data_IF_833719231971
#
_entry.id   IF_833719231971
#
_cell.length_a   1.000
_cell.length_b   1.000
_cell.length_c   1.000
_cell.angle_alpha   90.00
_cell.angle_beta   90.00
_cell.angle_gamma   90.00
#
_symmetry.space_group_name_H-M   'P 1'
#
loop_
_entity.id
_entity.type
_entity.pdbx_description
1 polymer ?
#
# COMPACT_ATOMS: atom_id res chain seq x y z
N UNK A 1 0.14 7.31 -88.31
CA UNK A 1 0.36 7.89 -87.05
C UNK A 1 -0.44 7.15 -86.35
N UNK A 2 -0.40 6.93 -84.90
CA UNK A 2 -0.70 6.52 -83.58
C UNK A 2 -0.70 7.65 -82.55
N UNK A 3 -1.85 7.76 -81.88
CA UNK A 3 -2.11 8.80 -80.77
C UNK A 3 -1.05 8.35 -79.41
N UNK A 4 -0.93 9.31 -78.99
CA UNK A 4 -0.25 9.63 -77.58
C UNK A 4 -1.14 9.45 -76.32
N UNK A 5 -0.54 8.25 -75.73
CA UNK A 5 -1.26 7.97 -74.39
C UNK A 5 -1.02 9.05 -73.16
N UNK A 6 -1.42 10.08 -72.76
CA UNK A 6 -1.16 10.55 -71.65
C UNK A 6 -0.94 9.57 -70.41
N UNK A 7 0.03 9.55 -69.60
CA UNK A 7 -0.19 8.92 -68.02
C UNK A 7 -0.14 9.68 -66.86
N UNK A 8 -1.26 10.05 -66.51
CA UNK A 8 -1.51 11.08 -65.42
C UNK A 8 -1.14 9.97 -63.88
N UNK A 9 0.00 10.42 -63.50
CA UNK A 9 0.40 10.15 -62.23
C UNK A 9 -0.54 10.27 -61.10
N UNK A 10 -0.99 9.34 -60.17
CA UNK A 10 -1.56 9.94 -58.99
C UNK A 10 -0.87 9.69 -57.70
N UNK A 11 0.03 11.20 -57.29
CA UNK A 11 0.31 10.63 -56.12
C UNK A 11 -0.57 10.51 -54.65
N UNK A 12 -0.45 9.14 -54.47
CA UNK A 12 -1.06 8.78 -53.12
C UNK A 12 0.01 9.73 -51.90
N UNK A 13 -0.50 10.60 -51.40
CA UNK A 13 -0.05 10.65 -50.09
C UNK A 13 -0.44 10.09 -48.70
N UNK A 14 0.56 9.22 -48.28
CA UNK A 14 0.38 8.70 -47.00
C UNK A 14 0.57 9.63 -45.82
N UNK A 15 -0.48 10.22 -44.89
CA UNK A 15 -0.26 10.87 -43.64
C UNK A 15 -0.37 9.76 -43.09
N UNK A 16 1.35 10.32 -42.52
CA UNK A 16 1.75 9.43 -41.33
C UNK A 16 0.79 10.19 -39.80
N UNK A 17 0.15 9.61 -39.59
CA UNK A 17 -0.56 10.20 -38.41
C UNK A 17 0.94 9.30 -36.77
N UNK A 18 1.19 10.43 -36.81
CA UNK A 18 2.11 10.68 -34.98
C UNK A 18 1.18 10.49 -34.11
N UNK A 19 0.97 9.46 -33.65
CA UNK A 19 0.71 9.19 -32.19
C UNK A 19 1.42 9.52 -31.69
N UNK A 20 1.17 10.94 -30.85
CA UNK A 20 1.62 11.69 -29.61
C UNK A 20 1.55 10.58 -28.20
N UNK A 21 2.33 9.53 -28.11
CA UNK A 21 2.21 8.73 -26.77
C UNK A 21 2.50 9.78 -25.83
N UNK A 22 1.47 10.38 -25.58
CA UNK A 22 1.61 11.05 -24.17
C UNK A 22 2.16 9.99 -23.33
N UNK A 23 3.24 10.45 -22.90
CA UNK A 23 4.10 9.47 -21.52
C UNK A 23 2.92 9.96 -20.14
N UNK A 24 2.67 8.63 -19.39
CA UNK A 24 1.60 8.78 -17.67
C UNK A 24 2.44 9.45 -17.49
N UNK A 25 2.21 10.44 -17.00
CA UNK A 25 3.32 11.14 -16.13
C UNK A 25 2.82 10.60 -14.37
N UNK A 26 3.52 10.11 -14.31
CA UNK A 26 3.74 9.73 -12.72
C UNK A 26 3.66 11.02 -11.80
N UNK A 27 2.24 10.61 -10.90
CA UNK A 27 2.69 11.80 -9.28
C UNK A 27 3.78 10.93 -8.21
N UNK A 28 4.40 11.90 -7.65
CA UNK A 28 4.92 11.15 -6.74
C UNK A 28 4.72 11.93 -4.79
N UNK A 29 4.49 11.02 -4.31
CA UNK A 29 4.22 11.51 -3.29
C UNK A 29 5.31 11.33 -1.98
N UNK A 30 5.22 12.62 -1.91
CA UNK A 30 6.37 12.16 -0.63
C UNK A 30 5.53 12.43 0.72
N UNK A 31 5.51 11.44 1.74
CA UNK A 31 4.79 11.62 3.00
C UNK A 31 5.83 11.23 4.28
N UNK A 32 5.79 11.97 5.26
CA UNK A 32 6.18 11.72 6.98
C UNK A 32 4.93 11.64 7.77
N UNK A 33 5.56 10.04 8.37
CA UNK A 33 4.42 9.95 9.38
C UNK A 33 5.37 10.01 10.87
N UNK A 34 4.46 10.69 11.76
CA UNK A 34 4.74 10.78 13.34
C UNK A 34 4.09 9.31 13.74
N UNK A 35 4.88 8.39 14.61
CA UNK A 35 4.55 7.29 15.03
C UNK A 35 4.14 8.11 16.49
N UNK A 36 2.94 8.33 17.37
CA UNK A 36 2.51 7.63 18.54
C UNK A 36 2.37 6.63 19.28
N UNK A 37 2.31 6.58 20.80
CA UNK A 37 2.18 5.61 21.50
C UNK A 37 1.46 6.26 22.78
N UNK A 38 0.15 6.20 22.39
CA UNK A 38 -0.86 6.93 23.76
C UNK A 38 -0.38 8.62 24.07
N UNK A 39 -0.70 8.97 22.73
CA UNK A 39 0.00 10.56 22.39
C UNK A 39 2.13 10.75 22.38
N UNK A 40 2.66 9.68 23.33
CA UNK A 40 3.71 10.07 23.22
C UNK A 40 4.76 9.96 21.90
N UNK A 41 5.56 10.77 20.93
CA UNK A 41 5.78 10.39 19.73
C UNK A 41 7.29 9.63 20.21
N UNK A 42 6.81 8.07 19.68
CA UNK A 42 7.89 6.95 19.72
C UNK A 42 8.87 6.80 18.44
N UNK A 43 7.87 6.97 17.26
CA UNK A 43 8.81 7.12 16.04
C UNK A 43 8.27 8.26 14.56
N UNK A 44 9.08 7.79 13.55
CA UNK A 44 8.60 8.71 12.76
C UNK A 44 9.04 7.18 11.13
N UNK A 45 8.39 7.63 10.31
CA UNK A 45 7.98 7.04 8.71
C UNK A 45 8.31 7.73 8.04
N UNK A 46 9.15 7.35 6.73
CA UNK A 46 9.56 8.50 5.53
C UNK A 46 8.55 7.02 4.40
N UNK A 47 8.27 7.60 3.33
CA UNK A 47 7.46 7.44 2.51
C UNK A 47 7.65 7.89 1.44
N UNK A 48 7.96 7.45 0.03
CA UNK A 48 7.74 7.44 -1.43
C UNK A 48 7.17 7.11 -2.31
N UNK A 49 6.30 7.00 -2.82
CA UNK A 49 5.70 6.58 -3.79
C UNK A 49 5.58 7.29 -4.98
N UNK A 50 5.75 6.69 -6.17
CA UNK A 50 5.61 6.54 -7.38
C UNK A 50 4.18 6.13 -8.21
N UNK A 51 3.20 7.01 -8.13
CA UNK A 51 2.00 6.52 -8.62
C UNK A 51 1.42 6.73 -10.14
N UNK A 52 0.69 6.07 -10.74
CA UNK A 52 -0.08 6.64 -11.77
C UNK A 52 -1.52 5.56 -11.92
N UNK A 53 -2.06 6.31 -13.11
CA UNK A 53 -3.26 5.35 -12.64
C UNK A 53 -3.19 3.88 -13.02
N UNK A 54 -1.94 3.12 -13.47
CA UNK A 54 -1.96 1.56 -14.07
C UNK A 54 -0.75 1.06 -12.98
N UNK A 55 0.07 2.00 -12.17
CA UNK A 55 1.25 1.17 -11.94
C UNK A 55 1.07 2.11 -10.14
N UNK A 56 2.16 1.16 -9.25
CA UNK A 56 2.66 1.95 -8.37
C UNK A 56 3.91 1.33 -8.07
N UNK A 57 4.81 2.19 -7.52
CA UNK A 57 6.60 2.14 -6.74
C UNK A 57 6.49 2.28 -5.47
N UNK A 58 6.42 2.14 -4.65
CA UNK A 58 6.91 2.33 -3.07
C UNK A 58 7.57 2.02 -1.94
N UNK A 59 8.54 3.09 -1.81
CA UNK A 59 9.22 2.53 -0.68
C UNK A 59 9.25 3.30 0.67
N UNK A 60 9.77 2.99 1.68
CA UNK A 60 9.61 3.72 3.15
C UNK A 60 10.46 3.10 3.89
N UNK A 61 10.69 4.15 4.93
CA UNK A 61 11.63 3.80 6.05
C UNK A 61 10.93 3.81 7.94
N UNK A 62 11.52 3.49 8.75
CA UNK A 62 11.21 3.51 9.58
C UNK A 62 11.82 3.59 11.03
N UNK A 63 11.68 4.81 11.88
CA UNK A 63 13.25 4.01 12.69
C UNK A 63 12.14 4.51 14.60
N UNK A 64 12.26 4.25 15.06
CA UNK A 64 12.37 4.67 16.91
C UNK A 64 13.00 5.74 17.04
N UNK A 65 12.38 6.84 17.69
CA UNK A 65 12.97 8.54 17.96
C UNK A 65 12.80 8.49 19.56
N UNK A 66 13.12 9.40 20.15
CA UNK A 66 12.13 9.69 21.32
C UNK A 66 13.53 9.43 22.24
N UNK A 67 12.72 9.18 23.34
CA UNK A 67 13.28 8.41 24.81
C UNK A 67 12.81 6.71 24.80
N UNK A 68 12.09 6.13 23.70
CA UNK A 68 11.92 4.80 23.72
C UNK A 68 13.39 4.12 23.51
N UNK A 69 14.11 4.84 22.71
CA UNK A 69 15.88 4.38 22.28
C UNK A 69 16.25 3.79 23.47
N UNK A 70 16.10 4.63 24.25
CA UNK A 70 16.64 3.99 25.65
C UNK A 70 16.73 2.50 26.31
N UNK A 71 15.39 2.05 25.94
CA UNK A 71 14.55 0.80 25.80
C UNK A 71 15.16 0.10 24.65
N UNK A 72 14.50 0.28 23.66
CA UNK A 72 14.33 -0.37 22.65
C UNK A 72 15.23 0.52 21.20
N UNK A 73 15.67 -0.01 20.17
CA UNK A 73 16.14 0.46 19.03
C UNK A 73 16.08 -0.34 17.80
N UNK A 74 14.58 -0.27 17.60
CA UNK A 74 14.12 -0.80 15.85
C UNK A 74 14.01 0.47 15.01
N UNK A 75 14.79 -0.22 13.66
CA UNK A 75 14.01 0.40 12.53
C UNK A 75 14.16 -0.58 11.34
N UNK A 76 13.48 -0.03 10.42
CA UNK A 76 12.88 -0.73 9.18
C UNK A 76 12.76 -0.37 7.64
N UNK A 77 12.60 -0.68 6.67
CA UNK A 77 12.69 -0.34 5.03
C UNK A 77 11.72 -1.61 4.43
N UNK A 78 10.88 -0.84 3.83
CA UNK A 78 9.83 -1.80 3.12
C UNK A 78 10.02 -1.10 1.65
N UNK A 79 9.81 -1.93 0.53
CA UNK A 79 9.40 -1.62 -0.64
C UNK A 79 8.68 -2.57 -1.49
N UNK A 80 7.79 -2.21 -2.34
CA UNK A 80 6.97 -2.46 -3.45
C UNK A 80 6.59 -1.97 -4.22
N UNK A 81 6.00 -3.05 -5.41
CA UNK A 81 5.95 -2.64 -6.91
C UNK A 81 5.00 -3.52 -7.22
N UNK A 82 4.18 -2.63 -8.54
CA UNK A 82 2.57 -3.13 -8.99
C UNK A 82 2.20 -2.40 -10.17
N UNK A 83 1.47 -3.19 -10.46
CA UNK A 83 0.23 -2.82 -11.42
C UNK A 83 -1.36 -2.42 -10.96
N UNK A 84 -2.21 -1.29 -11.35
CA UNK A 84 -2.99 -1.40 -10.49
C UNK A 84 -3.91 -1.59 -11.98
N UNK A 85 -4.98 -2.22 -11.60
CA UNK A 85 -5.49 -3.17 -13.18
C UNK A 85 -6.98 -3.22 -12.78
N UNK A 86 -7.50 -2.50 -13.60
CA UNK A 86 -9.27 -2.85 -13.42
C UNK A 86 -9.59 -2.24 -11.79
N UNK A 87 -9.15 -1.54 -11.33
CA UNK A 87 -9.32 -0.77 -9.87
C UNK A 87 -8.83 -1.85 -8.86
N UNK A 88 -7.95 -2.76 -9.52
CA UNK A 88 -7.59 -3.61 -8.18
C UNK A 88 -5.84 -3.80 -8.13
N UNK A 89 -5.19 -3.92 -6.73
CA UNK A 89 -3.91 -4.01 -6.96
C UNK A 89 -3.19 -5.62 -7.48
N UNK A 90 -2.27 -5.72 -8.18
CA UNK A 90 -1.67 -6.44 -8.82
C UNK A 90 -0.34 -6.33 -8.40
N UNK A 91 0.43 -6.82 -6.87
CA UNK A 91 1.59 -6.87 -6.93
C UNK A 91 2.81 -7.55 -7.82
N UNK A 92 3.53 -7.08 -7.52
CA UNK A 92 4.97 -8.00 -8.47
C UNK A 92 5.91 -7.99 -7.67
N UNK A 93 6.68 -7.62 -6.79
CA UNK A 93 7.91 -7.33 -5.89
C UNK A 93 7.05 -6.92 -4.64
N UNK A 94 7.63 -7.46 -3.08
CA UNK A 94 7.62 -7.17 -1.91
C UNK A 94 8.56 -7.44 -0.88
N UNK A 95 9.64 -6.86 -1.03
CA UNK A 95 10.79 -7.05 0.52
C UNK A 95 10.67 -5.48 1.56
N UNK A 96 10.98 -6.15 2.96
CA UNK A 96 10.88 -5.95 4.14
C UNK A 96 12.06 -6.30 4.73
N UNK A 97 13.06 -5.30 5.44
CA UNK A 97 13.97 -5.70 6.43
C UNK A 97 13.56 -5.14 7.51
N UNK A 98 13.47 -5.92 8.75
CA UNK A 98 13.35 -5.33 9.94
C UNK A 98 14.53 -5.70 10.95
N UNK A 99 15.12 -4.40 11.68
CA UNK A 99 16.37 -4.32 11.88
C UNK A 99 16.14 -3.96 14.23
N UNK A 100 16.22 -4.82 14.69
CA UNK A 100 16.35 -4.69 15.97
C UNK A 100 18.21 -4.70 16.81
N UNK A 101 17.92 -4.71 17.91
CA UNK A 101 19.35 -4.60 18.97
C UNK A 101 20.05 -6.15 18.41
N UNK A 102 18.99 -7.03 18.61
CA UNK A 102 19.51 -8.46 18.16
C UNK A 102 19.63 -9.61 16.78
N UNK A 103 18.68 -8.53 16.43
CA UNK A 103 17.85 -9.20 15.21
C UNK A 103 17.93 -8.77 14.23
N UNK A 104 18.34 -8.82 12.69
CA UNK A 104 18.00 -7.97 11.35
C UNK A 104 17.34 -9.73 10.75
N UNK A 105 16.00 -8.90 10.40
CA UNK A 105 15.18 -10.21 9.25
C UNK A 105 14.76 -9.74 7.85
N UNK A 106 14.83 -10.38 6.81
CA UNK A 106 14.34 -9.69 5.59
C UNK A 106 13.78 -10.91 5.37
N UNK A 107 12.56 -10.35 4.64
CA UNK A 107 11.69 -11.28 4.05
C UNK A 107 11.30 -10.60 2.56
N UNK A 108 11.21 -11.37 1.16
CA UNK A 108 10.95 -11.09 -0.01
C UNK A 108 10.06 -11.84 -0.97
N UNK A 109 9.63 -11.06 -1.47
CA UNK A 109 8.60 -11.79 -2.16
C UNK A 109 8.21 -11.28 -3.79
N UNK A 110 7.69 -12.68 -4.52
CA UNK A 110 7.74 -12.61 -6.13
C UNK A 110 6.47 -12.65 -6.35
N UNK A 111 5.37 -11.89 -7.21
CA UNK A 111 3.80 -12.75 -7.21
C UNK A 111 4.08 -12.24 -8.86
N UNK A 112 3.27 -12.86 -8.92
CA UNK A 112 2.38 -12.87 -10.09
C UNK A 112 0.65 -13.19 -9.96
N UNK A 113 -0.33 -12.42 -11.11
CA UNK A 113 -1.54 -12.07 -10.76
C UNK A 113 -2.28 -13.01 -9.67
N UNK A 114 -1.68 -12.01 -8.78
CA UNK A 114 -2.00 -12.06 -7.50
C UNK A 114 -2.37 -12.89 -6.28
N UNK A 115 -0.82 -14.02 -7.25
CA UNK A 115 -0.60 -14.84 -6.42
C UNK A 115 1.18 -14.80 -6.17
N UNK A 116 1.41 -15.73 -5.00
CA UNK A 116 2.98 -15.86 -4.89
C UNK A 116 3.53 -16.74 -5.84
N UNK A 117 4.74 -16.29 -6.10
CA UNK A 117 5.46 -17.39 -6.76
C UNK A 117 7.07 -17.54 -6.42
N UNK A 118 7.30 -16.54 -5.48
CA UNK A 118 8.71 -17.35 -4.35
C UNK A 118 8.36 -16.30 -2.83
N UNK A 119 8.85 -16.80 -2.07
CA UNK A 119 9.53 -16.18 -0.86
C UNK A 119 10.50 -16.52 -0.12
N UNK A 120 11.21 -15.66 -0.11
CA UNK A 120 13.06 -15.83 0.85
C UNK A 120 12.73 -15.12 2.09
N UNK A 121 12.77 -15.50 3.38
CA UNK A 121 12.87 -15.24 4.36
C UNK A 121 14.12 -15.74 5.35
N UNK A 122 15.27 -14.92 5.79
CA UNK A 122 16.24 -14.55 6.33
C UNK A 122 16.50 -13.55 7.45
N UNK A 123 16.93 -14.79 8.53
CA UNK A 123 16.69 -16.03 9.15
C UNK A 123 15.43 -16.28 8.88
N UNK A 124 15.09 -17.50 8.64
CA UNK A 124 14.11 -18.07 9.11
C UNK A 124 12.94 -17.67 10.64
N UNK A 125 11.35 -18.04 10.18
CA UNK A 125 11.12 -17.69 11.54
C UNK A 125 11.04 -19.19 12.63
N UNK A 126 11.20 -19.16 13.90
CA UNK A 126 11.20 -20.48 14.34
C UNK A 126 9.59 -21.46 14.19
N UNK A 127 9.42 -22.48 14.42
CA UNK A 127 8.50 -23.16 14.03
C UNK A 127 7.88 -23.32 16.07
N UNK A 128 6.69 -22.38 15.62
CA UNK A 128 5.77 -22.58 16.85
C UNK A 128 4.95 -23.05 17.00
N UNK A 129 4.59 -24.39 17.87
CA UNK A 129 3.61 -25.72 17.82
C UNK A 129 1.95 -24.72 17.63
N UNK A 130 1.85 -23.85 17.89
CA UNK A 130 0.49 -22.75 17.87
C UNK A 130 0.32 -22.04 16.86
N UNK A 131 1.42 -22.55 15.74
CA UNK A 131 1.15 -21.40 14.89
C UNK A 131 0.33 -22.39 13.42
N UNK A 132 -0.97 -21.79 12.95
CA UNK A 132 -1.66 -21.84 11.94
C UNK A 132 -1.20 -22.08 10.81
N UNK A 133 -1.08 -23.57 10.24
CA UNK A 133 -0.68 -23.89 9.33
C UNK A 133 -1.40 -22.76 7.75
N UNK A 134 -0.38 -22.63 6.68
CA UNK A 134 -0.90 -21.93 5.72
C UNK A 134 -1.78 -22.82 4.58
N UNK A 135 -3.10 -22.83 4.34
CA UNK A 135 -3.83 -23.49 3.79
C UNK A 135 -3.97 -23.34 2.36
N UNK A 136 -3.94 -24.40 1.40
CA UNK A 136 -4.11 -24.61 -0.32
C UNK A 136 -5.15 -22.93 -0.18
N UNK A 137 -4.40 -22.48 -1.23
CA UNK A 137 -5.29 -20.80 -1.51
C UNK A 137 -4.40 -19.67 -0.96
N UNK A 138 -4.31 -19.92 0.46
CA UNK A 138 -3.61 -18.86 1.53
C UNK A 138 -2.63 -17.68 0.82
N UNK A 139 -1.85 -18.40 -0.12
CA UNK A 139 -0.92 -17.47 -0.90
C UNK A 139 -1.26 -16.90 -2.69
N UNK A 140 -2.62 -16.89 -2.61
CA UNK A 140 -3.67 -17.03 -3.75
C UNK A 140 -4.52 -15.50 -3.91
N UNK A 141 -5.30 -14.72 -4.33
CA UNK A 141 -5.34 -13.32 -4.73
C UNK A 141 -5.39 -12.84 -3.25
N UNK A 142 -4.26 -12.20 -3.09
CA UNK A 142 -3.50 -11.61 -2.26
C UNK A 142 -3.02 -10.60 -2.67
N UNK A 143 -3.00 -9.57 -1.68
CA UNK A 143 -1.67 -8.24 -1.94
C UNK A 143 -0.68 -7.93 -1.02
N UNK A 144 0.19 -7.61 -1.70
CA UNK A 144 1.47 -7.73 -0.12
C UNK A 144 1.51 -6.21 0.94
N UNK A 145 1.97 -6.53 2.12
CA UNK A 145 1.68 -5.28 2.79
C UNK A 145 1.83 -3.82 2.42
N UNK A 146 2.93 -3.75 1.49
CA UNK A 146 3.31 -2.33 0.47
C UNK A 146 2.00 -2.09 -0.40
N UNK A 147 1.56 -2.86 -1.53
CA UNK A 147 0.42 -2.59 -2.58
C UNK A 147 -0.91 -2.34 -1.87
N UNK A 148 -0.95 -2.92 -0.26
CA UNK A 148 -2.05 -3.00 0.38
C UNK A 148 -2.46 -1.27 1.16
N UNK A 149 -1.48 -0.51 1.31
CA UNK A 149 -1.78 1.09 1.35
C UNK A 149 -2.07 1.73 0.15
N UNK A 150 -2.45 1.51 -0.91
CA UNK A 150 -2.64 2.05 -2.52
C UNK A 150 -4.37 1.47 -2.33
N UNK A 151 -5.19 2.51 -2.28
CA UNK A 151 -6.82 1.77 -2.25
C UNK A 151 -7.29 2.57 -3.85
N UNK A 152 -7.06 1.99 -4.63
CA UNK A 152 -7.80 2.34 -5.87
C UNK A 152 -9.23 3.04 -5.82
N UNK A 153 -9.88 3.58 -6.06
CA UNK A 153 -11.05 4.16 -6.66
C UNK A 153 -11.83 3.71 -7.85
N UNK A 154 -12.97 3.56 -7.85
CA UNK A 154 -14.11 3.38 -8.47
C UNK A 154 -13.23 4.16 -9.93
N UNK A 155 -13.31 3.90 -11.20
CA UNK A 155 -13.10 4.93 -12.66
C UNK A 155 -14.21 5.62 -12.74
N UNK A 156 -15.44 6.22 -11.98
CA UNK A 156 -16.06 7.08 -12.05
C UNK A 156 -16.54 7.64 -11.09
N UNK A 157 -16.96 8.67 -10.80
CA UNK A 157 -17.80 9.20 -9.16
C UNK A 157 -16.84 9.99 -8.43
N UNK A 158 -16.83 10.31 -7.00
CA UNK A 158 -16.58 10.76 -6.01
C UNK A 158 -15.08 9.72 -5.01
N UNK A 159 -13.62 10.78 -4.95
CA UNK A 159 -13.10 9.81 -4.50
C UNK A 159 -13.20 9.46 -3.02
N UNK A 160 -13.81 10.01 -2.48
CA UNK A 160 -14.16 10.50 -0.92
C UNK A 160 -15.89 10.04 -0.95
N UNK A 161 -15.97 8.64 -0.87
CA UNK A 161 -17.00 7.99 -0.63
C UNK A 161 -16.94 6.75 -0.04
N UNK A 162 -17.94 6.26 0.30
CA UNK A 162 -18.84 4.42 0.90
C UNK A 162 -17.88 3.81 0.30
N UNK A 163 -17.54 3.51 -0.97
CA UNK A 163 -16.80 2.85 -2.05
C UNK A 163 -15.07 2.52 -1.36
N UNK A 164 -14.56 3.95 -1.04
CA UNK A 164 -12.92 3.72 -0.68
C UNK A 164 -12.99 2.96 0.56
N UNK A 165 -13.91 2.38 1.31
CA UNK A 165 -13.73 2.04 2.69
C UNK A 165 -14.43 0.46 2.47
N UNK A 166 -15.71 0.94 1.95
CA UNK A 166 -16.34 -1.15 2.02
C UNK A 166 -15.42 -2.18 0.90
N UNK A 167 -14.87 -2.70 1.93
CA UNK A 167 -13.91 -3.47 0.63
C UNK A 167 -13.05 -4.34 2.08
N UNK A 168 -12.98 -5.86 1.30
CA UNK A 168 -11.61 -6.25 2.30
C UNK A 168 -10.29 -6.60 1.73
N UNK A 169 -9.37 -6.29 2.20
CA UNK A 169 -7.74 -6.53 1.77
C UNK A 169 -7.30 -7.73 2.03
N UNK A 170 -7.04 -8.67 1.43
CA UNK A 170 -6.64 -10.21 1.47
C UNK A 170 -4.97 -9.55 1.45
N UNK A 171 -4.58 -9.81 2.65
CA UNK A 171 -2.64 -9.81 2.91
C UNK A 171 -2.18 -10.87 3.39
N UNK A 172 -1.06 -11.12 2.09
CA UNK A 172 -0.06 -11.81 3.00
C UNK A 172 1.53 -11.38 2.98
N UNK A 173 1.84 -11.30 4.27
CA UNK A 173 3.41 -10.66 4.03
C UNK A 173 5.05 -11.53 4.22
N UNK A 174 4.53 -12.79 3.28
CA UNK A 174 5.51 -13.58 3.34
C UNK A 174 5.25 -14.58 4.59
N UNK A 175 4.56 -14.57 5.62
CA UNK A 175 4.47 -15.56 6.81
C UNK A 175 3.00 -15.66 7.25
N UNK A 176 2.51 -14.70 7.02
CA UNK A 176 0.81 -14.74 7.85
C UNK A 176 0.26 -14.17 6.85
N UNK A 177 -1.42 -14.74 6.38
CA UNK A 177 -2.58 -14.69 5.77
C UNK A 177 -3.24 -13.85 6.67
N UNK A 178 -3.91 -12.97 6.53
CA UNK A 178 -4.92 -11.66 7.00
C UNK A 178 -5.61 -11.26 6.48
N UNK A 179 -6.83 -10.42 6.37
CA UNK A 179 -7.82 -9.84 5.46
C UNK A 179 -7.64 -8.04 7.11
N UNK A 180 -7.69 -7.24 6.25
CA UNK A 180 -8.50 -6.10 6.51
C UNK A 180 -9.50 -5.72 6.08
N UNK A 181 -10.37 -6.15 6.69
CA UNK A 181 -11.86 -5.33 6.11
C UNK A 181 -12.45 -3.76 6.68
N UNK A 182 -12.49 -3.52 5.78
CA UNK A 182 -12.71 -1.81 6.32
C UNK A 182 -14.11 -1.42 5.45
N UNK A 183 -15.15 -0.34 6.70
CA UNK A 183 -16.16 0.16 6.70
C UNK A 183 -16.12 1.19 7.07
N UNK A 184 -17.10 2.14 5.94
CA UNK A 184 -17.11 3.48 6.24
C UNK A 184 -17.93 3.98 7.49
N UNK A 185 -16.87 5.04 7.70
CA UNK A 185 -17.15 6.07 9.10
C UNK A 185 -17.96 7.49 8.64
N UNK A 186 -17.49 8.06 7.53
CA UNK A 186 -17.40 9.52 7.25
C UNK A 186 -16.34 9.69 6.73
N UNK A 187 -16.08 11.46 6.52
CA UNK A 187 -15.17 12.18 6.59
C UNK A 187 -14.58 13.13 7.24
N UNK A 188 -13.58 13.75 7.01
CA UNK A 188 -13.03 14.78 7.93
C UNK A 188 -12.00 15.47 7.17
N UNK A 189 -12.29 16.53 7.82
CA UNK A 189 -10.97 17.77 7.20
C UNK A 189 -9.38 17.84 8.10
N UNK A 190 -8.53 17.39 7.76
CA UNK A 190 -6.89 17.39 7.67
C UNK A 190 -6.16 18.20 7.84
N UNK A 191 -5.19 19.24 8.31
CA UNK A 191 -4.29 19.30 7.64
C UNK A 191 -2.81 19.24 7.98
N UNK A 192 -1.68 18.41 6.98
CA UNK A 192 -0.44 18.34 7.05
C UNK A 192 0.33 19.54 6.33
N UNK A 193 1.74 19.46 6.38
CA UNK A 193 2.75 20.06 5.57
C UNK A 193 2.28 19.50 4.28
N UNK A 194 2.22 20.02 3.22
CA UNK A 194 1.58 19.79 2.01
C UNK A 194 0.62 19.67 1.15
N UNK A 195 -0.51 19.00 2.37
CA UNK A 195 -1.86 18.92 2.27
C UNK A 195 -2.61 19.30 3.30
N UNK A 196 -3.47 20.13 2.81
CA UNK A 196 -4.99 20.79 3.49
C UNK A 196 -6.30 20.23 2.49
N UNK A 197 -7.14 19.36 3.26
CA UNK A 197 -8.09 18.73 2.48
C UNK A 197 -8.96 17.70 2.99
N UNK A 198 -10.31 16.93 2.21
CA UNK A 198 -10.42 15.99 3.28
C UNK A 198 -10.05 14.33 2.76
N UNK A 199 -10.30 14.01 4.41
CA UNK A 199 -10.25 12.57 4.12
C UNK A 199 -11.54 11.50 4.28
N UNK A 200 -11.60 10.33 4.22
CA UNK A 200 -12.67 9.52 3.99
C UNK A 200 -12.24 8.72 5.44
N UNK A 201 -12.74 8.33 6.43
CA UNK A 201 -12.78 8.12 7.33
C UNK A 201 -13.12 5.92 7.34
N UNK A 202 -12.35 5.04 7.37
CA UNK A 202 -12.74 3.90 7.58
C UNK A 202 -12.54 2.87 9.08
N UNK A 203 -13.42 2.83 9.72
CA UNK A 203 -13.45 1.45 10.38
C UNK A 203 -12.86 0.36 10.24
N UNK A 204 -11.59 -0.75 10.53
CA UNK A 204 -10.72 -1.85 10.30
C UNK A 204 -10.83 -2.83 10.82
N UNK A 205 -11.34 -3.61 10.66
CA UNK A 205 -11.03 -5.04 11.21
C UNK A 205 -9.83 -5.83 10.56
N UNK A 206 -8.94 -6.23 11.59
CA UNK A 206 -7.64 -7.24 11.02
C UNK A 206 -8.49 -9.04 11.81
N UNK A 207 -8.11 -9.37 10.72
CA UNK A 207 -8.99 -11.24 10.30
C UNK A 207 -7.88 -11.76 10.18
N UNK A 208 -7.63 -12.69 11.36
CA UNK A 208 -6.04 -13.64 11.22
C UNK A 208 -6.58 -14.61 10.26
N UNK A 209 -5.99 -15.35 9.14
CA UNK A 209 -6.40 -16.41 8.46
C UNK A 209 -5.13 -17.45 9.02
N UNK A 210 -4.43 -17.51 8.55
CA UNK A 210 -3.30 -18.60 8.52
C UNK A 210 -1.82 -17.54 8.76
N UNK A 211 -0.64 -18.56 9.22
CA UNK A 211 0.39 -18.06 9.38
C UNK A 211 0.60 -17.57 11.07
N UNK A 212 -0.15 -17.04 11.75
CA UNK A 212 -0.41 -16.49 12.85
C UNK A 212 -0.27 -17.80 13.73
N UNK A 213 0.23 -17.26 15.20
CA UNK A 213 0.30 -17.94 16.44
C UNK A 213 -1.14 -18.03 17.28
N UNK A 214 -2.00 -18.79 17.03
CA UNK A 214 -3.23 -19.07 17.00
C UNK A 214 -3.41 -18.58 18.81
N UNK A 215 -2.09 -19.01 19.58
CA UNK A 215 -2.46 -18.73 21.26
C UNK A 215 -2.01 -17.39 21.91
N UNK A 216 -1.22 -16.69 20.91
CA UNK A 216 -0.52 -15.70 21.24
C UNK A 216 -1.52 -14.33 21.77
N UNK A 217 -1.20 -14.10 22.89
CA UNK A 217 -2.57 -13.03 23.51
C UNK A 217 -2.62 -11.75 22.47
N UNK A 218 -1.67 -10.74 21.58
CA UNK A 218 -1.40 -10.55 20.73
C UNK A 218 -2.19 -10.47 19.59
N UNK A 219 -2.46 -11.59 19.11
CA UNK A 219 -3.03 -12.22 17.85
C UNK A 219 -4.85 -12.14 18.22
N UNK A 220 -4.79 -12.68 19.38
CA UNK A 220 -6.48 -12.83 20.10
C UNK A 220 -6.67 -11.28 20.08
N UNK A 221 -5.93 -10.57 21.01
CA UNK A 221 -6.71 -9.00 21.08
C UNK A 221 -6.38 -8.46 19.56
N UNK A 222 -5.88 -8.62 18.44
CA UNK A 222 -6.30 -7.78 17.50
C UNK A 222 -7.13 -8.38 16.71
N UNK A 223 -7.77 -9.67 16.63
CA UNK A 223 -8.65 -10.30 16.19
C UNK A 223 -10.24 -9.85 16.69
N UNK A 224 -10.12 -9.57 18.12
CA UNK A 224 -11.35 -9.30 19.06
C UNK A 224 -11.48 -7.25 18.76
N UNK A 225 -10.04 -6.71 18.35
CA UNK A 225 -10.00 -5.50 18.31
C UNK A 225 -11.08 -4.96 17.27
N UNK A 226 -11.86 -4.00 18.16
CA UNK A 226 -12.54 -2.58 17.21
C UNK A 226 -12.48 -1.09 17.06
N UNK A 227 -11.27 -1.05 17.73
CA UNK A 227 -10.38 0.44 17.62
C UNK A 227 -9.07 0.66 16.78
N UNK A 228 -10.01 0.25 15.11
CA UNK A 228 -8.76 0.10 14.63
C UNK A 228 -9.35 0.83 13.33
N UNK A 229 -8.54 2.24 12.82
CA UNK A 229 -9.36 3.19 12.02
C UNK A 229 -8.00 3.73 11.15
N UNK A 230 -8.56 4.13 10.19
CA UNK A 230 -7.48 4.36 8.62
C UNK A 230 -8.43 5.37 8.04
N UNK A 231 -7.76 6.70 8.00
CA UNK A 231 -7.89 8.19 7.32
C UNK A 231 -7.27 7.99 5.86
N UNK A 232 -8.08 8.09 4.52
CA UNK A 232 -7.30 8.07 3.35
C UNK A 232 -7.42 9.49 2.57
N UNK A 233 -6.68 9.78 2.35
CA UNK A 233 -6.90 11.06 1.51
C UNK A 233 -6.50 10.60 0.23
N UNK A 234 -7.01 11.65 -0.81
CA UNK A 234 -7.50 11.16 -2.09
C UNK A 234 -6.02 11.79 -2.76
N UNK A 235 -5.29 10.73 -3.98
CA UNK A 235 -4.86 11.28 -4.98
C UNK A 235 -5.82 11.63 -6.15
N UNK A 236 -6.22 12.93 -6.67
CA UNK A 236 -6.82 13.07 -7.44
C UNK A 236 -6.61 12.08 -8.68
N UNK A 237 -5.52 12.49 -9.04
CA UNK A 237 -5.50 12.35 -10.75
C UNK A 237 -4.87 11.14 -11.09
N UNK A 238 -4.60 10.23 -10.26
CA UNK A 238 -4.41 8.54 -10.40
C UNK A 238 -5.67 7.89 -9.45
N UNK A 239 -6.51 8.50 -9.55
CA UNK A 239 -7.50 8.08 -8.64
C UNK A 239 -7.28 7.04 -7.72
N UNK A 240 -6.63 7.27 -6.46
CA UNK A 240 -6.12 6.19 -5.74
C UNK A 240 -6.30 7.07 -4.64
N UNK A 241 -6.45 6.34 -3.54
CA UNK A 241 -6.40 7.09 -2.12
C UNK A 241 -4.87 6.16 -1.46
N UNK A 242 -4.54 7.11 -0.43
CA UNK A 242 -3.86 6.64 0.63
C UNK A 242 -3.96 6.97 1.81
N UNK A 243 -2.99 6.38 2.80
CA UNK A 243 -3.08 6.15 4.36
C UNK A 243 -2.20 8.13 5.05
N UNK A 244 -3.58 8.59 5.31
CA UNK A 244 -2.69 9.87 5.56
C UNK A 244 -3.18 9.91 7.36
N UNK A 245 -3.58 8.96 8.11
CA UNK A 245 -3.41 8.33 9.41
C UNK A 245 -4.18 7.36 9.46
N UNK A 246 -3.10 6.17 10.52
CA UNK A 246 -3.59 5.17 10.95
C UNK A 246 -3.81 5.01 12.52
N UNK A 247 -4.92 4.19 13.54
CA UNK A 247 -4.69 4.54 14.41
C UNK A 247 -5.58 3.22 14.73
N UNK A 248 -4.75 2.41 15.82
CA UNK A 248 -4.66 0.97 16.12
C UNK A 248 -4.70 0.73 18.07
N UNK A 249 -5.58 0.54 18.40
CA UNK A 249 -5.33 -0.20 19.78
C UNK A 249 -4.44 -1.20 20.07
N UNK A 250 -3.62 -0.75 20.87
CA UNK A 250 -3.16 -2.33 21.37
C UNK A 250 -3.06 -2.58 22.60
N UNK A 251 -2.77 -4.04 22.90
CA UNK A 251 -2.18 -4.45 24.29
C UNK A 251 -1.78 -3.71 25.47
N UNK A 252 -1.03 -2.05 25.05
CA UNK A 252 -0.25 -1.45 25.39
C UNK A 252 -0.35 0.12 25.62
N UNK A 253 -1.97 0.60 24.49
CA UNK A 253 -2.40 1.61 24.35
C UNK A 253 -2.82 1.98 22.71
N UNK A 254 -3.36 3.24 22.65
CA UNK A 254 -3.16 3.22 21.12
C UNK A 254 -2.32 3.65 20.39
N UNK A 255 -1.74 3.04 19.47
CA UNK A 255 -0.63 3.51 18.59
C UNK A 255 -1.03 4.51 17.62
N UNK A 256 -0.62 5.81 16.58
CA UNK A 256 -1.08 6.36 15.65
C UNK A 256 -0.12 6.65 15.02
N UNK A 257 -0.16 6.11 13.50
CA UNK A 257 0.61 6.71 12.88
C UNK A 257 -0.12 7.95 11.70
N UNK A 258 0.57 9.16 11.35
CA UNK A 258 0.01 10.00 11.32
C UNK A 258 1.00 10.95 10.59
N UNK A 259 0.41 11.46 8.88
CA UNK A 259 1.20 12.47 8.20
C UNK A 259 1.36 13.63 9.19
N UNK A 260 2.66 13.80 9.13
CA UNK A 260 3.23 15.81 9.69
C UNK A 260 3.55 16.12 8.57
N UNK A 261 4.09 15.16 7.29
CA UNK A 261 3.92 16.27 5.86
C UNK A 261 3.17 15.09 4.57
N UNK A 262 2.59 15.68 3.73
CA UNK A 262 1.90 14.69 2.79
C UNK A 262 1.77 15.26 1.47
N UNK A 263 2.91 15.63 0.68
CA UNK A 263 3.01 16.33 -0.70
C UNK A 263 3.01 15.31 -1.49
N UNK A 264 2.34 15.64 -2.79
CA UNK A 264 2.37 15.45 -4.40
C UNK A 264 2.94 16.14 -4.83
N UNK A 265 3.77 15.72 -5.73
CA UNK A 265 4.80 16.43 -7.06
C UNK A 265 4.35 15.60 -8.35
N UNK A 266 4.12 16.81 -9.14
CA UNK A 266 3.67 16.25 -10.59
C UNK A 266 5.05 15.82 -11.32
N UNK A 267 5.50 15.50 -11.91
CA UNK A 267 6.39 14.76 -12.84
C UNK A 267 6.68 15.40 -14.03
#
# INVERSE_FOLDING_TARGET
>A
MPPQRSLAGSILGVLAAAALIGGARADVLHATYRVSLVGLPIGAVNLNADLTPTSYSIQGDGKLTGLVRLFANAQGASAGKGAIVQGRISPATFATIAASSNMVRTIRMALAGNAVTGVDISPPFDDKPDRVPLGPGDEQNIVDPVGAVVIPAPPSGPLLSPAACNRKIPIFDGYTRFDIDLTYVGERSVMAKGYDGRVVVCAARYVPISGHRRDRPATKFMADNKDLEVWLAPIERDRVLFPFRVSVRTMIGTTVVEASEFRLDQK
#
